data_IF_197130979838
#
_entry.id   IF_197130979838
#
_cell.length_a   1.000
_cell.length_b   1.000
_cell.length_c   1.000
_cell.angle_alpha   90.00
_cell.angle_beta   90.00
_cell.angle_gamma   90.00
#
_symmetry.space_group_name_H-M   'P 1'
#
loop_
_entity.id
_entity.type
_entity.pdbx_description
1 polymer ?
#
# COMPACT_ATOMS: atom_id res chain seq x y z
N UNK A 1 82.18 -13.69 -24.13
CA UNK A 1 82.76 -13.32 -22.80
C UNK A 1 80.86 -13.82 -21.98
N UNK A 2 80.50 -15.02 -21.44
CA UNK A 2 80.64 -15.36 -20.36
C UNK A 2 79.93 -14.50 -19.15
N UNK A 3 79.12 -15.17 -18.32
CA UNK A 3 79.02 -16.80 -18.15
C UNK A 3 77.78 -17.06 -16.81
N UNK A 4 76.85 -17.71 -17.06
CA UNK A 4 76.35 -18.41 -16.10
C UNK A 4 74.89 -18.04 -15.20
N UNK A 5 74.24 -18.50 -14.58
CA UNK A 5 74.01 -19.59 -14.00
C UNK A 5 72.45 -19.93 -14.10
N UNK A 6 71.64 -20.71 -14.53
CA UNK A 6 72.34 -22.88 -14.33
C UNK A 6 71.72 -22.57 -12.38
N UNK A 7 70.74 -23.53 -11.92
CA UNK A 7 70.02 -24.86 -12.42
C UNK A 7 68.84 -25.19 -10.98
N UNK A 8 67.75 -25.80 -11.49
CA UNK A 8 67.41 -26.83 -11.86
C UNK A 8 65.94 -26.85 -12.32
N UNK A 9 65.16 -27.96 -12.35
CA UNK A 9 63.60 -28.32 -12.16
C UNK A 9 63.28 -30.28 -12.88
N UNK A 10 63.72 -30.50 -11.04
CA UNK A 10 63.84 -32.17 -11.67
C UNK A 10 62.07 -32.08 -11.02
N UNK A 11 61.41 -33.65 -11.11
CA UNK A 11 60.48 -33.95 -11.36
C UNK A 11 59.83 -35.00 -9.58
N UNK A 12 58.70 -34.79 -8.65
CA UNK A 12 58.09 -36.03 -8.81
C UNK A 12 58.67 -36.93 -7.27
N UNK A 13 58.22 -36.75 -6.35
CA UNK A 13 57.10 -38.13 -6.08
C UNK A 13 56.09 -38.39 -4.95
N UNK A 14 55.92 -38.85 -5.08
CA UNK A 14 54.61 -39.56 -4.29
C UNK A 14 53.98 -38.59 -2.43
N UNK A 15 52.69 -38.93 -3.19
CA UNK A 15 51.63 -38.46 -2.49
C UNK A 15 52.01 -39.61 -1.44
N UNK A 16 51.71 -39.40 0.38
CA UNK A 16 51.51 -40.29 1.67
C UNK A 16 50.06 -39.88 1.70
N UNK A 17 49.08 -40.50 2.33
CA UNK A 17 47.80 -40.51 2.57
C UNK A 17 47.37 -40.58 3.82
N UNK A 18 47.23 -38.98 4.38
CA UNK A 18 46.72 -38.69 5.95
C UNK A 18 44.79 -38.26 5.83
N UNK A 19 44.35 -39.68 5.27
CA UNK A 19 43.00 -39.45 6.21
C UNK A 19 42.52 -38.42 7.64
N UNK A 20 42.57 -37.27 7.44
CA UNK A 20 41.78 -37.22 8.45
C UNK A 20 40.48 -37.46 8.50
N UNK A 21 40.20 -38.00 9.30
CA UNK A 21 38.83 -38.29 9.79
C UNK A 21 38.09 -37.45 9.92
N UNK A 22 36.89 -37.18 8.68
CA UNK A 22 35.97 -35.93 9.14
C UNK A 22 34.79 -36.37 9.42
N UNK A 23 34.66 -36.94 10.73
CA UNK A 23 33.44 -37.08 11.86
C UNK A 23 32.28 -36.41 11.25
N UNK A 24 31.29 -36.67 10.72
CA UNK A 24 29.93 -35.99 10.75
C UNK A 24 30.08 -34.95 11.72
N UNK A 25 29.91 -33.74 11.94
CA UNK A 25 29.71 -32.91 12.97
C UNK A 25 27.85 -33.12 12.86
N UNK A 26 27.69 -33.50 14.20
CA UNK A 26 26.13 -33.96 13.99
C UNK A 26 25.39 -33.27 13.85
N UNK A 27 24.10 -33.64 12.74
CA UNK A 27 23.41 -32.79 12.00
C UNK A 27 22.55 -32.00 13.29
N UNK A 28 23.13 -30.70 13.69
CA UNK A 28 22.10 -29.85 14.25
C UNK A 28 20.57 -29.84 13.75
N UNK A 29 19.61 -31.02 14.54
CA UNK A 29 18.62 -31.10 14.63
C UNK A 29 17.63 -29.86 14.34
N UNK A 30 16.93 -29.35 13.10
CA UNK A 30 16.47 -27.83 13.03
C UNK A 30 15.05 -27.70 13.86
N UNK A 31 15.50 -28.11 15.22
CA UNK A 31 14.23 -27.86 15.95
C UNK A 31 13.31 -26.54 15.66
N UNK A 32 12.15 -27.22 15.24
CA UNK A 32 11.05 -25.99 14.54
C UNK A 32 10.84 -25.00 15.75
N UNK A 33 10.75 -23.79 15.95
CA UNK A 33 10.40 -22.81 17.46
C UNK A 33 8.96 -23.50 17.55
N UNK A 34 8.82 -23.98 19.01
CA UNK A 34 7.77 -24.32 19.57
C UNK A 34 6.72 -22.94 19.92
N UNK A 35 6.04 -22.59 20.13
CA UNK A 35 5.08 -21.54 20.85
C UNK A 35 4.98 -22.00 22.08
N UNK A 36 5.47 -20.93 22.99
CA UNK A 36 5.38 -20.26 24.12
C UNK A 36 4.09 -19.51 24.76
N UNK A 37 3.22 -19.94 24.05
CA UNK A 37 1.62 -18.90 23.89
C UNK A 37 1.48 -19.55 26.02
N UNK A 38 0.87 -18.38 26.31
CA UNK A 38 0.44 -18.75 27.98
C UNK A 38 1.61 -18.77 28.77
N UNK A 39 2.60 -17.93 28.18
CA UNK A 39 3.82 -18.43 29.31
C UNK A 39 4.19 -17.25 30.09
N UNK A 40 4.57 -17.00 31.09
CA UNK A 40 4.63 -16.22 31.96
C UNK A 40 6.31 -15.07 31.62
N UNK A 41 6.11 -14.05 31.55
CA UNK A 41 7.46 -13.54 31.46
C UNK A 41 7.41 -12.06 31.58
N UNK A 42 8.30 -11.00 32.44
CA UNK A 42 8.07 -9.60 32.56
C UNK A 42 8.31 -8.80 31.05
N UNK A 43 7.97 -7.43 31.73
CA UNK A 43 7.90 -6.48 30.81
C UNK A 43 9.22 -6.66 29.90
N UNK A 44 10.08 -6.74 30.99
CA UNK A 44 11.74 -5.88 30.32
C UNK A 44 12.07 -7.81 29.99
N UNK A 45 11.89 -8.83 30.07
CA UNK A 45 11.99 -10.18 29.09
C UNK A 45 11.35 -10.70 27.56
N UNK A 46 10.02 -9.68 28.07
CA UNK A 46 9.23 -9.65 26.80
C UNK A 46 9.93 -8.62 25.56
N UNK A 47 10.62 -7.82 26.18
CA UNK A 47 11.14 -6.39 25.15
C UNK A 47 12.46 -7.25 24.79
N UNK A 48 13.08 -8.03 25.52
CA UNK A 48 15.19 -8.70 25.54
C UNK A 48 14.79 -9.98 24.27
N UNK A 49 14.12 -10.52 24.94
CA UNK A 49 13.95 -12.29 24.16
C UNK A 49 12.96 -12.46 23.30
N UNK A 50 11.79 -11.96 22.93
CA UNK A 50 10.79 -12.13 22.73
C UNK A 50 9.86 -11.22 21.14
N UNK A 51 10.53 -9.68 21.73
CA UNK A 51 9.97 -8.77 20.57
C UNK A 51 11.05 -8.50 19.42
N UNK A 52 12.24 -8.71 19.83
CA UNK A 52 13.04 -8.44 18.90
C UNK A 52 13.60 -10.19 18.08
N UNK A 53 13.83 -11.14 19.25
CA UNK A 53 14.93 -12.23 18.80
C UNK A 53 13.98 -13.40 18.77
N UNK A 54 13.05 -12.97 18.34
CA UNK A 54 11.91 -14.30 18.46
C UNK A 54 11.32 -15.21 16.78
N UNK A 55 11.38 -16.22 16.36
CA UNK A 55 11.18 -16.89 15.19
C UNK A 55 9.46 -16.57 15.37
N UNK A 56 9.15 -16.70 16.53
CA UNK A 56 7.67 -16.81 16.57
C UNK A 56 7.17 -15.09 17.10
N UNK A 57 6.24 -14.43 16.60
CA UNK A 57 5.69 -13.59 16.94
C UNK A 57 4.59 -13.53 18.01
N UNK A 58 4.95 -12.74 19.51
CA UNK A 58 4.62 -12.76 20.73
C UNK A 58 3.87 -11.40 20.54
N UNK A 59 2.53 -11.15 21.21
CA UNK A 59 1.96 -10.30 21.88
C UNK A 59 2.14 -10.35 23.03
N UNK A 60 2.56 -9.60 24.36
CA UNK A 60 2.56 -9.04 25.42
C UNK A 60 1.41 -8.65 26.38
N UNK A 61 0.51 -9.63 27.56
CA UNK A 61 -0.63 -9.07 28.00
C UNK A 61 -0.15 -9.92 29.37
N UNK A 62 0.03 -8.34 29.89
CA UNK A 62 -0.07 -8.05 31.73
C UNK A 62 0.71 -9.22 32.13
N UNK A 63 1.74 -9.84 31.81
CA UNK A 63 2.89 -10.22 31.95
C UNK A 63 3.04 -12.08 31.57
N UNK A 64 1.85 -12.17 30.02
CA UNK A 64 1.53 -13.22 29.70
C UNK A 64 1.63 -13.18 28.26
N UNK A 65 2.23 -13.76 27.35
CA UNK A 65 2.58 -14.33 25.80
C UNK A 65 1.22 -14.62 25.06
N UNK A 66 1.33 -14.11 24.20
CA UNK A 66 -0.43 -14.36 23.39
C UNK A 66 0.97 -14.54 21.63
N UNK A 67 0.36 -15.38 21.54
CA UNK A 67 0.93 -15.82 20.22
C UNK A 67 0.08 -14.88 19.08
N UNK A 68 0.72 -14.45 18.34
CA UNK A 68 0.34 -13.64 16.81
C UNK A 68 -0.12 -14.87 15.76
N UNK A 69 -1.19 -15.04 15.37
CA UNK A 69 -1.53 -16.29 14.16
C UNK A 69 -1.20 -15.73 12.67
N UNK A 70 -0.57 -16.02 12.24
CA UNK A 70 -1.18 -15.09 10.47
C UNK A 70 -2.44 -15.91 10.00
N UNK A 71 -2.59 -14.92 9.03
CA UNK A 71 -3.81 -15.12 8.23
C UNK A 71 -3.97 -15.97 6.94
N UNK A 72 -5.03 -15.98 6.33
CA UNK A 72 -5.57 -17.03 5.08
C UNK A 72 -4.44 -15.92 3.65
N UNK A 73 -4.30 -16.20 3.07
CA UNK A 73 -4.49 -15.54 0.96
C UNK A 73 -5.05 -14.88 0.96
N UNK A 74 -6.38 -15.17 0.88
CA UNK A 74 -7.48 -14.20 0.74
C UNK A 74 -7.64 -12.97 1.42
N UNK A 75 -8.01 -13.35 2.48
CA UNK A 75 -7.52 -12.11 4.00
C UNK A 75 -5.88 -11.27 3.33
N UNK A 76 -5.20 -11.77 3.20
CA UNK A 76 -3.96 -11.27 2.63
C UNK A 76 -4.19 -10.17 1.39
N UNK A 77 -5.28 -10.57 0.29
CA UNK A 77 -5.40 -9.96 -0.58
C UNK A 77 -6.10 -8.81 -0.49
N UNK A 78 -7.08 -8.93 0.58
CA UNK A 78 -8.04 -7.55 0.98
C UNK A 78 -6.95 -7.43 1.82
N UNK A 79 -6.25 -7.41 2.48
CA UNK A 79 -4.98 -6.28 3.54
C UNK A 79 -3.89 -5.68 2.54
N UNK A 80 -3.38 -6.32 1.54
CA UNK A 80 -2.77 -5.77 0.43
C UNK A 80 -3.25 -4.92 -0.50
N UNK A 81 -4.54 -4.89 -0.94
CA UNK A 81 -5.35 -4.01 -1.40
C UNK A 81 -5.95 -2.48 -0.69
N UNK A 82 -6.20 -2.76 0.53
CA UNK A 82 -6.22 -1.91 1.39
C UNK A 82 -5.14 -1.10 1.92
N UNK A 83 -4.11 -2.01 1.91
CA UNK A 83 -2.62 -1.44 2.20
C UNK A 83 -2.40 -0.46 1.10
N UNK A 84 -2.48 -0.55 -0.53
CA UNK A 84 -1.92 0.01 -1.64
C UNK A 84 -2.56 1.32 -1.97
N UNK A 85 -4.09 1.17 -1.75
CA UNK A 85 -5.20 1.98 -1.43
C UNK A 85 -4.46 3.30 -0.22
N UNK A 86 -4.10 3.04 0.56
CA UNK A 86 -4.09 3.99 1.63
C UNK A 86 -2.48 4.73 1.71
N UNK A 87 -1.78 3.59 0.93
CA UNK A 87 -0.07 3.95 0.10
C UNK A 87 -0.21 5.61 -0.41
N UNK A 88 -1.77 5.25 -1.78
CA UNK A 88 -2.41 6.30 -2.32
C UNK A 88 -2.38 7.31 -1.82
N UNK A 89 -3.47 6.96 -0.76
CA UNK A 89 -4.09 7.92 -0.17
C UNK A 89 -2.94 9.04 0.51
N UNK A 90 -2.20 8.50 1.14
CA UNK A 90 -1.03 9.54 2.22
C UNK A 90 0.13 10.44 1.05
N UNK A 91 0.19 9.59 0.32
CA UNK A 91 0.86 10.03 -1.15
C UNK A 91 0.44 11.50 -1.37
N UNK A 92 -0.97 11.13 -1.73
CA UNK A 92 -1.94 12.38 -2.35
C UNK A 92 -1.90 13.34 -1.33
N UNK A 93 -2.29 12.98 0.06
CA UNK A 93 -2.79 13.69 1.09
C UNK A 93 -1.73 13.21 2.47
N UNK A 94 -0.57 13.75 2.45
CA UNK A 94 1.20 13.85 3.83
C UNK A 94 0.25 13.90 4.88
N UNK A 95 -1.17 13.66 5.15
CA UNK A 95 -1.62 14.01 6.68
C UNK A 95 -1.10 13.30 7.97
N UNK A 96 -0.73 11.99 7.46
CA UNK A 96 0.06 11.11 8.41
C UNK A 96 0.84 9.91 8.15
N UNK A 97 1.66 9.49 8.82
CA UNK A 97 2.67 8.45 8.72
C UNK A 97 2.06 6.83 8.68
N UNK A 98 1.93 6.10 8.05
CA UNK A 98 1.83 4.76 7.89
C UNK A 98 2.86 3.70 8.45
N UNK A 99 2.52 2.79 9.44
CA UNK A 99 3.74 1.96 9.80
C UNK A 99 3.64 0.37 9.60
N UNK A 100 3.64 -0.71 9.22
CA UNK A 100 3.56 -2.13 9.17
C UNK A 100 4.76 -2.91 10.05
N UNK A 101 4.71 -4.08 9.55
CA UNK A 101 5.54 -5.19 9.62
C UNK A 101 5.54 -5.05 11.26
N UNK A 102 4.47 -4.98 12.06
CA UNK A 102 4.05 -5.78 12.69
C UNK A 102 4.07 -4.70 14.11
N UNK A 103 5.07 -3.32 13.99
CA UNK A 103 5.62 -2.73 15.02
C UNK A 103 4.26 -2.07 15.94
N UNK A 104 5.23 -2.67 17.34
CA UNK A 104 4.76 -2.89 18.88
C UNK A 104 4.42 -1.78 19.00
N UNK A 105 3.64 -1.24 20.07
CA UNK A 105 3.32 -0.27 20.98
C UNK A 105 2.68 -0.61 22.28
N UNK A 106 2.94 0.75 23.34
CA UNK A 106 2.50 0.27 25.22
C UNK A 106 1.17 0.87 25.15
N UNK A 107 -0.05 -0.39 25.25
CA UNK A 107 -1.30 0.04 25.74
C UNK A 107 -1.09 0.20 27.56
N UNK A 108 -1.51 1.36 27.87
CA UNK A 108 -1.18 1.61 29.28
C UNK A 108 -3.06 1.62 30.01
N UNK A 109 -3.33 0.72 29.94
CA UNK A 109 -5.00 -0.09 30.91
C UNK A 109 -5.17 0.14 31.95
N UNK A 110 -6.78 0.33 32.57
CA UNK A 110 -6.74 -0.01 34.14
C UNK A 110 -6.57 -1.13 34.57
N UNK A 111 -6.52 -2.23 33.75
CA UNK A 111 -6.05 -3.76 34.09
C UNK A 111 -4.93 -4.11 34.08
N UNK A 112 -3.97 -2.81 33.79
CA UNK A 112 -2.51 -3.36 33.38
C UNK A 112 -1.77 -2.76 32.12
N UNK A 113 -0.44 -3.05 32.13
CA UNK A 113 0.01 -2.99 30.61
C UNK A 113 -0.14 -4.00 29.82
N UNK A 114 -0.78 -3.71 28.20
CA UNK A 114 -0.60 -4.58 27.23
C UNK A 114 0.27 -3.43 25.96
N UNK A 115 1.00 -5.11 26.02
CA UNK A 115 1.69 -4.44 23.96
C UNK A 115 1.53 -5.56 22.62
N UNK A 116 0.51 -4.48 22.27
CA UNK A 116 -0.01 -5.10 20.87
C UNK A 116 1.23 -5.22 19.65
N UNK A 117 0.67 -5.56 18.95
CA UNK A 117 1.10 -5.83 17.02
C UNK A 117 0.59 -5.70 16.07
N UNK A 118 -0.29 -4.63 15.69
CA UNK A 118 -1.51 -4.52 14.52
C UNK A 118 -0.33 -5.05 13.40
N UNK A 119 -1.11 -5.08 12.21
CA UNK A 119 -0.33 -5.27 11.25
C UNK A 119 0.22 -4.15 10.12
N UNK A 120 -0.91 -3.16 10.60
CA UNK A 120 -0.14 -1.33 10.56
C UNK A 120 -0.71 -0.79 11.61
N UNK A 121 -0.12 0.19 11.70
CA UNK A 121 -1.02 1.76 12.40
C UNK A 121 -0.82 2.28 11.57
N UNK A 122 -1.13 3.51 12.02
CA UNK A 122 -1.22 4.96 11.31
C UNK A 122 -1.36 6.16 12.31
N UNK A 123 -0.01 7.28 12.54
CA UNK A 123 -0.29 7.74 13.41
C UNK A 123 -0.26 9.07 12.18
N UNK A 124 -0.92 10.22 12.90
CA UNK A 124 -1.43 11.28 12.18
C UNK A 124 -0.29 12.51 12.46
N UNK A 125 0.12 13.61 11.28
CA UNK A 125 1.05 14.61 12.13
C UNK A 125 0.69 15.31 12.71
N UNK A 126 -0.80 15.66 13.23
CA UNK A 126 -0.84 16.11 14.36
C UNK A 126 -1.46 15.29 15.89
N UNK A 127 -0.79 13.64 15.79
CA UNK A 127 -0.38 13.48 16.83
C UNK A 127 0.30 13.95 17.88
N UNK A 128 0.58 14.07 19.15
CA UNK A 128 1.02 14.39 20.29
C UNK A 128 2.57 13.82 20.61
N UNK A 129 2.44 12.32 20.30
CA UNK A 129 3.76 11.24 19.89
C UNK A 129 3.99 11.62 18.19
N UNK A 130 4.75 11.60 17.58
CA UNK A 130 5.47 11.53 16.10
C UNK A 130 6.00 10.84 15.95
N UNK A 131 6.08 9.84 15.57
CA UNK A 131 6.46 8.38 14.69
C UNK A 131 7.57 8.95 14.39
N UNK A 132 8.89 8.46 15.13
CA UNK A 132 10.31 9.18 14.74
C UNK A 132 11.21 7.81 13.58
N UNK A 133 12.10 8.91 13.07
CA UNK A 133 12.41 6.95 11.81
C UNK A 133 13.36 6.42 12.46
N UNK A 134 13.52 6.54 13.53
CA UNK A 134 14.68 5.34 14.07
C UNK A 134 13.63 4.50 15.26
N UNK A 135 12.47 4.81 15.09
CA UNK A 135 11.60 3.97 16.24
C UNK A 135 11.96 2.81 16.21
N UNK A 136 11.85 1.45 16.61
CA UNK A 136 11.47 0.34 16.52
C UNK A 136 10.28 -0.56 17.44
N UNK A 137 9.71 0.53 18.23
CA UNK A 137 8.37 0.13 18.58
C UNK A 137 7.88 1.82 18.77
N UNK A 138 6.80 2.07 18.51
CA UNK A 138 6.34 3.03 18.50
C UNK A 138 5.88 3.74 20.58
N UNK A 139 6.11 4.96 20.73
CA UNK A 139 6.01 5.31 21.72
C UNK A 139 4.92 6.15 21.76
N UNK A 140 4.02 6.41 21.58
CA UNK A 140 3.02 6.95 21.02
C UNK A 140 0.94 5.64 21.33
N UNK A 141 0.20 5.88 21.13
CA UNK A 141 -0.90 5.74 20.48
C UNK A 141 -1.51 5.93 19.29
N UNK A 142 -1.05 4.75 18.16
CA UNK A 142 -1.89 4.86 17.13
C UNK A 142 -3.29 5.40 16.80
N UNK A 143 -3.29 6.43 15.84
CA UNK A 143 -4.53 6.84 15.94
C UNK A 143 -5.74 6.02 15.11
N UNK A 144 -5.28 4.96 14.28
CA UNK A 144 -5.36 4.20 13.68
C UNK A 144 -4.75 2.54 13.35
N UNK A 145 -5.51 1.88 13.89
CA UNK A 145 -4.73 0.25 13.67
C UNK A 145 -5.61 -0.45 12.84
N UNK A 146 -4.71 -1.62 12.38
CA UNK A 146 -5.62 -2.89 10.86
C UNK A 146 -5.08 -3.95 11.38
N UNK A 147 -5.79 -4.46 11.83
CA UNK A 147 -5.68 -6.53 11.66
C UNK A 147 -6.51 -6.98 10.91
N UNK A 148 -5.88 -8.14 10.14
CA UNK A 148 -6.40 -9.14 9.21
C UNK A 148 -6.65 -9.97 9.99
N UNK A 149 -7.83 -10.39 9.97
CA UNK A 149 -8.56 -11.74 10.91
C UNK A 149 -8.12 -12.99 10.90
N UNK A 150 -6.69 -13.58 11.62
CA UNK A 150 -7.13 -14.92 11.40
C UNK A 150 -7.96 -16.24 12.22
N UNK A 151 -8.29 -16.27 11.20
CA UNK A 151 -9.45 -18.29 11.64
C UNK A 151 -8.88 -19.48 11.83
N UNK A 152 -7.69 -19.24 12.14
CA UNK A 152 -6.87 -20.80 12.58
C UNK A 152 -7.15 -21.00 13.38
N UNK A 153 -7.59 -20.51 14.72
CA UNK A 153 -8.20 -20.85 15.66
C UNK A 153 -8.85 -20.04 16.26
N UNK A 154 -10.18 -20.39 16.77
CA UNK A 154 -11.06 -19.80 17.40
C UNK A 154 -10.74 -18.58 18.18
N UNK A 155 -9.82 -18.93 19.35
CA UNK A 155 -9.04 -17.85 20.11
C UNK A 155 -8.93 -16.65 19.40
N UNK A 156 -8.18 -17.06 17.90
CA UNK A 156 -7.98 -15.67 17.47
C UNK A 156 -8.96 -14.63 16.93
N UNK A 157 -10.36 -14.87 16.21
CA UNK A 157 -11.57 -14.31 16.37
C UNK A 157 -11.53 -13.44 17.33
N UNK A 158 -11.58 -14.58 18.66
CA UNK A 158 -12.56 -13.81 19.65
C UNK A 158 -11.36 -12.58 20.26
N UNK A 159 -9.89 -12.75 20.37
CA UNK A 159 -8.77 -11.83 20.57
C UNK A 159 -9.25 -10.89 19.90
N UNK A 160 -9.34 -10.61 18.54
CA UNK A 160 -9.21 -9.57 17.93
C UNK A 160 -10.54 -8.86 17.51
N UNK A 161 -11.62 -9.52 17.41
CA UNK A 161 -13.43 -9.16 18.10
C UNK A 161 -13.76 -8.28 19.27
N UNK A 162 -13.07 -8.90 19.99
CA UNK A 162 -13.68 -8.25 21.43
C UNK A 162 -12.25 -8.11 22.49
N UNK A 163 -11.35 -8.90 23.00
CA UNK A 163 -10.60 -8.35 23.56
C UNK A 163 -9.18 -7.04 22.88
N UNK A 164 -8.60 -7.23 21.54
CA UNK A 164 -8.17 -5.94 21.61
C UNK A 164 -9.04 -4.99 20.94
N UNK A 165 -9.67 -5.12 20.69
CA UNK A 165 -11.29 -3.90 20.02
C UNK A 165 -11.55 -3.42 21.71
N UNK A 166 -11.54 -3.93 22.98
CA UNK A 166 -11.33 -3.44 24.41
C UNK A 166 -10.43 -3.07 24.66
N UNK A 167 -9.34 -3.34 25.14
CA UNK A 167 -7.88 -2.77 25.07
C UNK A 167 -7.29 -1.50 24.17
N UNK A 168 -7.72 -1.24 22.88
CA UNK A 168 -7.32 -0.34 21.99
C UNK A 168 -8.04 0.71 22.12
N UNK A 169 -10.24 0.58 22.54
CA UNK A 169 -10.48 1.80 23.54
C UNK A 169 -10.68 2.07 24.29
N UNK A 170 -9.73 1.07 25.29
CA UNK A 170 -9.23 1.93 26.68
C UNK A 170 -7.93 2.33 26.37
N UNK A 171 -6.97 2.04 25.42
CA UNK A 171 -5.89 2.95 25.13
C UNK A 171 -5.88 4.07 24.16
N UNK A 172 -7.37 4.47 23.87
CA UNK A 172 -7.53 5.68 23.22
C UNK A 172 -7.13 5.96 21.34
N UNK A 173 -6.70 4.79 20.60
CA UNK A 173 -6.71 4.48 19.39
C UNK A 173 -8.64 4.84 18.73
N UNK A 174 -8.06 6.19 17.76
CA UNK A 174 -9.54 6.21 17.40
C UNK A 174 -9.88 5.96 16.53
N UNK A 175 -9.67 5.01 15.85
CA UNK A 175 -10.11 4.06 14.49
C UNK A 175 -9.57 2.68 14.62
N UNK A 176 -10.58 1.73 14.65
CA UNK A 176 -9.98 0.61 14.60
C UNK A 176 -10.40 -0.49 13.52
N UNK A 177 -9.76 -1.40 12.45
CA UNK A 177 -10.23 -1.77 11.34
C UNK A 177 -9.36 -3.01 11.22
N UNK A 178 -10.88 -4.40 11.23
CA UNK A 178 -10.33 -5.71 11.28
C UNK A 178 -10.97 -6.01 9.56
N UNK A 179 -10.22 -6.52 8.71
CA UNK A 179 -9.95 -6.78 7.37
C UNK A 179 -10.13 -8.53 7.08
N UNK A 180 -11.00 -8.61 6.27
CA UNK A 180 -11.35 -10.12 5.88
C UNK A 180 -11.56 -10.25 4.64
N UNK A 181 -11.28 -11.77 4.09
CA UNK A 181 -12.11 -12.25 2.79
C UNK A 181 -13.74 -12.44 2.91
N UNK A 182 -13.99 -12.72 4.00
CA UNK A 182 -15.86 -12.49 4.39
C UNK A 182 -16.16 -11.57 4.85
N UNK A 183 -17.13 -10.67 3.77
CA UNK A 183 -17.81 -9.01 4.25
C UNK A 183 -18.10 -9.24 5.80
N UNK A 184 -19.28 -10.28 6.18
CA UNK A 184 -19.43 -10.71 7.81
C UNK A 184 -19.10 -10.83 8.60
N UNK A 185 -17.29 -10.62 8.11
CA UNK A 185 -16.42 -10.59 9.33
C UNK A 185 -15.47 -9.30 9.24
N UNK A 186 -15.78 -8.78 8.51
CA UNK A 186 -15.03 -6.98 8.03
C UNK A 186 -15.76 -6.05 9.25
N UNK A 187 -14.82 -5.60 10.05
CA UNK A 187 -15.78 -4.34 11.31
C UNK A 187 -14.57 -3.06 10.62
N UNK A 188 -15.42 -2.10 10.97
CA UNK A 188 -14.89 -0.61 11.07
C UNK A 188 -15.41 -0.08 12.20
N UNK A 189 -14.61 0.78 13.10
CA UNK A 189 -14.82 1.05 14.43
C UNK A 189 -14.47 2.27 14.19
N UNK A 190 -14.94 3.38 15.08
CA UNK A 190 -14.67 4.33 15.52
C UNK A 190 -15.06 4.97 16.93
N UNK A 191 -13.62 5.10 17.58
CA UNK A 191 -13.61 5.78 19.24
C UNK A 191 -14.72 6.61 19.32
N UNK A 192 -15.80 7.06 20.08
CA UNK A 192 -16.60 8.06 20.88
C UNK A 192 -15.66 9.24 21.70
N UNK A 193 -16.28 10.07 22.02
CA UNK A 193 -15.48 10.64 23.30
C UNK A 193 -15.88 10.44 24.32
N UNK A 194 -17.04 9.00 24.94
CA UNK A 194 -16.97 8.29 25.51
C UNK A 194 -15.97 7.40 26.13
N UNK A 195 -14.90 7.12 25.15
CA UNK A 195 -13.80 5.97 25.50
C UNK A 195 -14.53 4.51 24.56
N UNK A 196 -15.70 4.44 24.01
CA UNK A 196 -16.40 3.44 23.71
C UNK A 196 -16.64 3.26 22.00
N UNK A 197 -15.75 2.13 21.30
CA UNK A 197 -16.13 1.56 20.25
C UNK A 197 -17.31 1.58 19.46
N UNK A 198 -18.09 2.46 18.52
CA UNK A 198 -19.60 2.05 17.70
C UNK A 198 -18.78 2.07 16.35
N UNK A 199 -19.64 1.31 15.53
CA UNK A 199 -19.66 0.99 14.33
C UNK A 199 -19.54 2.20 13.35
N UNK A 200 -18.49 2.57 12.56
CA UNK A 200 -19.22 3.13 10.88
C UNK A 200 -19.58 2.81 10.20
N UNK A 201 -21.11 3.38 10.23
CA UNK A 201 -22.14 2.96 8.94
C UNK A 201 -21.39 3.15 7.61
N UNK A 202 -21.68 2.38 6.74
CA UNK A 202 -21.31 2.86 5.35
C UNK A 202 -22.81 3.83 4.87
N UNK A 203 -22.00 5.00 3.71
CA UNK A 203 -22.77 6.05 3.43
C UNK A 203 -22.61 5.02 1.62
N UNK A 204 -24.06 4.96 0.81
CA UNK A 204 -23.93 4.53 -0.21
C UNK A 204 -23.46 3.48 -0.19
N UNK A 205 -22.94 2.67 0.52
CA UNK A 205 -21.95 1.33 0.56
C UNK A 205 -20.19 1.94 0.95
N UNK A 206 -19.99 3.15 0.61
CA UNK A 206 -18.26 3.99 1.20
C UNK A 206 -18.48 3.63 2.53
N UNK A 207 -17.33 2.99 3.27
CA UNK A 207 -16.72 3.26 4.34
C UNK A 207 -15.99 5.12 4.27
N UNK A 208 -16.22 6.02 5.13
CA UNK A 208 -15.71 7.06 5.34
C UNK A 208 -14.52 7.07 6.69
N UNK A 209 -12.98 7.08 6.43
CA UNK A 209 -12.69 7.30 8.30
C UNK A 209 -12.74 8.76 8.65
N UNK A 210 -12.88 8.47 9.70
CA UNK A 210 -12.67 9.44 10.84
C UNK A 210 -11.53 10.01 11.34
N UNK A 211 -10.42 9.12 11.10
CA UNK A 211 -9.14 9.36 11.53
C UNK A 211 -8.33 10.07 10.41
N UNK A 212 -8.78 9.69 8.79
CA UNK A 212 -8.03 10.07 7.84
C UNK A 212 -9.29 10.71 6.93
N UNK A 213 -9.70 11.99 7.03
CA UNK A 213 -10.31 12.93 6.45
C UNK A 213 -10.61 12.76 4.42
N UNK A 214 -11.33 12.45 4.14
CA UNK A 214 -11.73 12.37 2.43
C UNK A 214 -10.71 10.83 1.85
N UNK A 215 -10.39 9.83 3.20
CA UNK A 215 -10.34 8.60 2.76
C UNK A 215 -11.50 7.83 2.47
N UNK A 216 -11.82 7.14 1.73
CA UNK A 216 -13.20 6.68 1.67
C UNK A 216 -13.26 5.39 0.70
N UNK A 217 -13.36 4.21 0.82
CA UNK A 217 -13.81 2.76 0.34
C UNK A 217 -14.97 1.99 0.15
N UNK A 218 -15.26 1.18 -0.58
CA UNK A 218 -16.45 0.59 -1.06
C UNK A 218 -16.26 -0.82 -0.22
N UNK A 219 -17.35 -1.08 0.46
CA UNK A 219 -16.88 -2.83 0.77
C UNK A 219 -16.57 -3.57 0.25
N UNK A 220 -16.92 -3.15 -1.64
CA UNK A 220 -17.35 -4.30 -2.22
C UNK A 220 -16.35 -4.29 -2.85
N UNK A 221 -15.74 -3.41 -2.94
CA UNK A 221 -14.19 -3.17 -3.41
C UNK A 221 -13.08 -3.76 -2.29
N UNK A 222 -13.08 -4.05 -1.33
CA UNK A 222 -12.21 -4.93 -0.47
C UNK A 222 -12.36 -6.34 -0.82
N UNK A 223 -13.60 -6.80 -1.43
CA UNK A 223 -13.31 -7.66 -2.03
C UNK A 223 -13.27 -8.36 -3.50
N UNK A 224 -13.83 -7.14 -4.24
CA UNK A 224 -13.45 -6.98 -5.99
C UNK A 224 -12.11 -6.76 -6.29
N UNK A 225 -11.32 -5.59 -5.16
CA UNK A 225 -10.34 -4.99 -5.66
C UNK A 225 -9.61 -4.79 -6.96
N UNK A 226 -10.66 -3.49 -7.16
CA UNK A 226 -10.16 -3.00 -8.59
C UNK A 226 -8.79 -2.53 -8.87
N UNK A 227 -8.08 -2.36 -10.08
CA UNK A 227 -6.81 -2.30 -10.41
C UNK A 227 -6.85 -0.68 -9.76
N UNK A 228 -5.67 0.24 -10.21
CA UNK A 228 -5.16 1.61 -9.97
C UNK A 228 -6.05 1.81 -11.38
N UNK A 229 -6.29 1.59 -12.15
CA UNK A 229 -7.00 1.71 -13.46
C UNK A 229 -7.89 2.32 -13.34
N UNK A 230 -8.79 0.94 -13.19
CA UNK A 230 -10.40 1.53 -12.54
C UNK A 230 -10.59 2.36 -11.23
N UNK A 231 -9.64 2.68 -10.59
CA UNK A 231 -9.89 3.22 -9.38
C UNK A 231 -9.50 4.80 -9.39
N UNK A 232 -8.41 5.07 -10.31
CA UNK A 232 -8.37 6.40 -11.21
C UNK A 232 -9.41 7.35 -11.57
N UNK A 233 -10.39 6.41 -12.06
CA UNK A 233 -11.47 6.93 -13.12
C UNK A 233 -12.84 7.06 -11.68
N UNK A 234 -13.07 6.15 -11.31
CA UNK A 234 -13.90 5.86 -10.05
C UNK A 234 -14.42 7.04 -9.23
N UNK A 235 -15.06 7.99 -8.84
CA UNK A 235 -15.49 8.88 -8.06
C UNK A 235 -15.06 9.36 -6.72
N UNK A 236 -15.30 7.59 -6.35
CA UNK A 236 -14.94 7.57 -4.51
C UNK A 236 -13.03 7.56 -4.47
N UNK A 237 -12.23 7.39 -5.53
CA UNK A 237 -11.17 6.99 -5.19
C UNK A 237 -9.92 8.03 -6.45
N UNK A 238 -10.77 9.00 -7.52
CA UNK A 238 -10.25 10.28 -8.25
C UNK A 238 -9.39 10.69 -7.59
N UNK A 239 -9.59 11.43 -6.50
CA UNK A 239 -9.35 12.48 -5.30
C UNK A 239 -8.06 12.25 -4.55
N UNK A 240 -7.45 10.67 -4.97
CA UNK A 240 -6.00 10.43 -4.31
C UNK A 240 -5.12 9.46 -5.14
N UNK A 241 -6.09 8.86 -5.96
CA UNK A 241 -5.09 7.50 -6.79
C UNK A 241 -4.95 8.07 -7.77
N UNK A 242 -3.72 7.93 -8.00
CA UNK A 242 -2.96 8.73 -9.32
C UNK A 242 -3.26 10.05 -10.03
N UNK A 243 -3.59 10.96 -8.69
CA UNK A 243 -4.30 12.60 -9.61
C UNK A 243 -3.54 13.02 -10.62
N UNK A 244 -2.38 12.63 -10.54
CA UNK A 244 -1.31 13.89 -11.88
C UNK A 244 -1.35 13.20 -13.52
N UNK A 245 -1.83 11.51 -12.88
CA UNK A 245 -2.41 10.54 -14.63
C UNK A 245 -3.48 11.19 -14.91
N UNK A 246 -4.75 11.52 -14.29
CA UNK A 246 -5.87 11.99 -14.90
C UNK A 246 -5.46 13.55 -15.37
N UNK A 247 -4.86 13.99 -14.38
CA UNK A 247 -4.62 15.81 -15.13
C UNK A 247 -3.63 15.41 -16.29
N UNK A 248 -2.93 14.62 -16.46
CA UNK A 248 -2.12 14.37 -17.99
C UNK A 248 -3.22 14.21 -19.20
N UNK A 249 -4.42 12.89 -19.31
CA UNK A 249 -5.02 12.71 -19.95
C UNK A 249 -5.85 13.48 -20.19
N UNK A 250 -6.11 14.78 -18.87
CA UNK A 250 -7.26 16.05 -19.32
C UNK A 250 -6.39 17.11 -20.31
N UNK A 251 -5.15 17.23 -19.88
CA UNK A 251 -4.48 18.21 -20.60
C UNK A 251 -4.25 17.44 -22.39
N UNK A 252 -3.49 16.21 -22.43
CA UNK A 252 -3.18 15.55 -23.76
C UNK A 252 -4.69 15.53 -24.56
N UNK A 253 -5.71 15.40 -24.06
CA UNK A 253 -6.84 15.27 -24.63
C UNK A 253 -7.62 17.04 -25.42
N UNK A 254 -7.45 17.92 -24.43
CA UNK A 254 -7.41 19.00 -24.33
C UNK A 254 -6.79 19.70 -25.59
N UNK A 255 -5.54 19.23 -25.55
CA UNK A 255 -4.71 19.63 -27.15
C UNK A 255 -4.73 18.61 -28.23
N UNK A 256 -5.31 17.89 -27.84
CA UNK A 256 -5.81 17.23 -28.90
C UNK A 256 -7.35 17.74 -29.91
N UNK A 257 -8.32 17.89 -29.18
CA UNK A 257 -9.13 18.56 -29.39
C UNK A 257 -8.85 20.21 -29.86
N UNK A 258 -7.80 20.63 -29.44
CA UNK A 258 -7.11 21.61 -30.29
C UNK A 258 -6.57 21.86 -31.94
N UNK A 259 -6.11 20.49 -31.35
CA UNK A 259 -5.17 20.25 -32.71
C UNK A 259 -6.56 20.15 -33.64
N UNK A 260 -7.33 19.27 -33.22
CA UNK A 260 -8.23 18.58 -34.26
C UNK A 260 -9.04 19.92 -34.74
N UNK A 261 -9.40 21.27 -33.74
CA UNK A 261 -10.36 22.46 -34.59
C UNK A 261 -9.36 22.92 -35.66
N UNK A 262 -8.17 23.42 -35.16
CA UNK A 262 -7.23 23.72 -35.85
C UNK A 262 -6.74 23.31 -37.58
N UNK A 263 -6.64 21.53 -37.64
CA UNK A 263 -6.83 21.04 -38.94
C UNK A 263 -8.23 21.61 -39.42
N UNK A 264 -9.18 21.53 -39.05
CA UNK A 264 -10.18 22.00 -39.55
C UNK A 264 -10.96 22.91 -40.33
N UNK A 265 -9.90 24.09 -39.51
CA UNK A 265 -10.20 25.19 -39.56
C UNK A 265 -9.34 25.33 -40.95
N UNK A 266 -8.17 25.23 -40.43
CA UNK A 266 -7.48 24.96 -41.88
C UNK A 266 -8.16 24.99 -43.23
N UNK A 267 -8.69 23.65 -42.89
CA UNK A 267 -9.26 22.99 -44.26
C UNK A 267 -10.39 23.58 -44.87
N UNK A 268 -11.05 24.31 -44.01
CA UNK A 268 -11.99 25.04 -44.35
C UNK A 268 -11.65 26.10 -44.81
N UNK A 269 -10.61 26.55 -44.40
CA UNK A 269 -10.36 28.55 -45.42
C UNK A 269 -9.78 27.74 -46.36
N UNK A 270 -8.54 26.61 -46.73
CA UNK A 270 -8.35 26.12 -48.04
C UNK A 270 -9.25 25.99 -49.34
N UNK A 271 -10.59 24.87 -48.20
CA UNK A 271 -11.80 24.79 -49.24
C UNK A 271 -11.86 26.35 -49.75
N UNK A 272 -12.61 27.21 -49.07
CA UNK A 272 -12.92 28.38 -49.51
C UNK A 272 -12.01 29.41 -50.18
N UNK A 273 -10.84 29.15 -50.43
CA UNK A 273 -10.07 29.83 -50.97
C UNK A 273 -9.83 28.95 -52.86
N UNK A 274 -9.75 27.61 -52.43
CA UNK A 274 -9.96 27.35 -53.72
C UNK A 274 -11.52 27.55 -54.61
N UNK A 275 -12.24 27.23 -53.93
CA UNK A 275 -13.79 28.27 -54.17
C UNK A 275 -14.17 29.39 -54.54
N UNK A 276 -13.20 30.20 -54.20
CA UNK A 276 -12.83 31.58 -54.99
C UNK A 276 -12.08 31.75 -56.12
N UNK A 277 -11.06 31.30 -56.26
CA UNK A 277 -10.00 30.93 -57.28
C UNK A 277 -11.00 30.25 -58.20
N UNK A 278 -11.86 29.25 -57.71
CA UNK A 278 -12.34 28.78 -58.98
C UNK A 278 -13.61 29.85 -59.60
N UNK A 279 -14.77 30.54 -58.83
CA UNK A 279 -15.67 31.34 -58.93
C UNK A 279 -14.62 32.26 -59.71
N UNK A 280 -13.66 32.65 -59.43
CA UNK A 280 -12.74 33.82 -60.52
C UNK A 280 -12.62 33.25 -62.24
N UNK A 281 -11.88 32.32 -61.83
CA UNK A 281 -12.06 31.77 -63.36
C UNK A 281 -13.10 31.62 -64.06
N UNK A 282 -14.28 31.54 -63.30
CA UNK A 282 -15.29 30.78 -64.35
C UNK A 282 -16.09 32.12 -64.52
N UNK A 283 -15.54 33.28 -63.97
CA UNK A 283 -16.49 34.78 -64.19
C UNK A 283 -15.30 35.33 -65.19
N UNK A 284 -13.76 35.17 -64.77
CA UNK A 284 -12.75 35.57 -66.12
C UNK A 284 -13.20 35.23 -67.62
N UNK A 285 -13.78 33.76 -67.60
CA UNK A 285 -13.88 33.11 -68.95
C UNK A 285 -14.91 33.14 -69.41
N UNK A 286 -16.17 33.36 -68.50
CA UNK A 286 -17.45 33.96 -69.29
C UNK A 286 -17.39 35.48 -69.98
N UNK A 287 -16.55 36.05 -69.15
CA UNK A 287 -16.55 37.67 -69.64
C UNK A 287 -15.75 37.25 -71.16
N UNK A 288 -14.78 36.60 -71.38
CA UNK A 288 -14.23 36.56 -72.29
C UNK A 288 -14.82 36.05 -73.52
N UNK A 289 -15.86 35.44 -72.89
CA UNK A 289 -16.69 34.70 -74.16
C UNK A 289 -17.98 35.38 -74.39
N UNK A 290 -18.33 36.50 -73.49
CA UNK A 290 -19.01 37.53 -73.81
C UNK A 290 -18.32 38.72 -74.59
N UNK A 291 -16.88 38.51 -74.51
CA UNK A 291 -16.65 39.37 -75.36
C UNK A 291 -16.34 38.81 -77.17
N UNK A 292 -16.32 37.65 -76.77
CA UNK A 292 -16.15 37.12 -78.34
C UNK A 292 -17.55 36.77 -78.94
N UNK A 293 -18.39 37.07 -78.26
CA UNK A 293 -19.93 36.76 -79.16
C UNK A 293 -20.33 38.28 -78.95
N UNK A 294 -19.17 39.66 -79.36
CA UNK A 294 -20.14 40.91 -79.70
C UNK A 294 -19.51 40.73 -81.34
N UNK A 295 -20.38 41.23 -82.11
CA UNK A 295 -20.00 41.52 -84.08
C UNK A 295 -19.79 42.46 -83.56
N UNK A 296 -18.89 42.80 -84.42
CA UNK A 296 -18.52 44.14 -84.87
C UNK A 296 -19.32 44.78 -85.74
N UNK A 297 -19.53 46.12 -85.44
CA UNK A 297 -20.22 47.07 -86.12
C UNK A 297 -18.98 48.18 -86.46
#
# INVERSE_FOLDING_TARGET
>A
MIALAEVDVTMSTRAAARAEQHTPTTETDSVQPVSQAGRLVTEEEYWRDYYFESDIHYEWNNGRLEEKPVSDYGTYLVYAWFTLLLQHFLRARPIAKMVALEMGFRLPLPTGTVIRKPDFGVVRNDNPQPLLYFDASYHGVFDLCVEALSERKPAGIVRDTVTKKAEYAAGGVKEYIILHREPERQAFYTLTTAGVYVPIAPEEGVIHSRVLPGLGFRLDDLIAQPSLEEMRRDPVYAAFVLPGWREAEERAEAEARRAESESQARMALEQRLDEEIRARQEAEEALAQLRAQRPGR
#
